data_IF_166760831678
#
_entry.id   IF_166760831678
#
_cell.length_a   1.000
_cell.length_b   1.000
_cell.length_c   1.000
_cell.angle_alpha   90.00
_cell.angle_beta   90.00
_cell.angle_gamma   90.00
#
_symmetry.space_group_name_H-M   'P 1'
#
loop_
_entity.id
_entity.type
_entity.pdbx_description
1 polymer ?
#
# COMPACT_ATOMS: atom_id res chain seq x y z
N UNK A 1 -18.03 -15.12 0.24
CA UNK A 1 -18.07 -14.41 -1.20
C UNK A 1 -16.75 -13.69 -0.92
N UNK A 2 -15.98 -13.53 -0.22
CA UNK A 2 -14.50 -12.51 0.45
C UNK A 2 -13.72 -13.63 0.34
N UNK A 3 -13.62 -14.77 1.04
CA UNK A 3 -12.73 -15.90 1.40
C UNK A 3 -12.69 -16.34 0.04
N UNK A 4 -13.39 -16.95 -0.97
CA UNK A 4 -13.53 -17.84 -2.10
C UNK A 4 -12.42 -16.96 -3.29
N UNK A 5 -12.53 -14.88 -3.20
CA UNK A 5 -12.00 -14.52 -3.86
C UNK A 5 -10.29 -13.92 -3.37
N UNK A 6 -10.20 -14.14 -2.29
CA UNK A 6 -9.05 -14.04 -1.38
C UNK A 6 -7.81 -15.15 -2.05
N UNK A 7 -8.65 -16.30 -2.88
CA UNK A 7 -7.34 -17.40 -3.18
C UNK A 7 -6.65 -17.03 -4.27
N UNK A 8 -5.35 -17.45 -3.91
CA UNK A 8 -4.31 -17.49 -5.23
C UNK A 8 -5.20 -17.50 -6.85
N UNK A 9 -5.31 -18.27 -6.87
CA UNK A 9 -6.28 -18.04 -8.42
C UNK A 9 -6.54 -17.03 -8.77
N UNK A 10 -7.49 -16.41 -8.05
CA UNK A 10 -8.03 -15.18 -7.90
C UNK A 10 -7.85 -14.28 -8.03
N UNK A 11 -6.66 -13.97 -6.82
CA UNK A 11 -5.55 -12.88 -7.18
C UNK A 11 -4.54 -12.66 -8.26
N UNK A 12 -4.29 -13.82 -9.04
CA UNK A 12 -3.12 -14.11 -10.08
C UNK A 12 -4.17 -13.28 -11.47
N UNK A 13 -5.57 -13.58 -11.44
CA UNK A 13 -6.21 -13.56 -12.11
C UNK A 13 -7.26 -12.63 -12.81
N UNK A 14 -7.78 -11.77 -11.45
CA UNK A 14 -8.09 -10.88 -11.52
C UNK A 14 -7.56 -9.61 -11.46
N UNK A 15 -7.87 -8.57 -12.17
CA UNK A 15 -7.12 -7.39 -12.03
C UNK A 15 -7.51 -6.63 -10.49
N UNK A 16 -6.83 -5.65 -10.64
CA UNK A 16 -6.34 -5.28 -9.21
C UNK A 16 -7.98 -4.20 -8.85
N UNK A 17 -8.10 -3.68 -10.32
CA UNK A 17 -9.66 -2.74 -10.13
C UNK A 17 -10.78 -3.88 -10.21
N UNK A 18 -10.63 -4.84 -10.62
CA UNK A 18 -11.98 -5.77 -10.49
C UNK A 18 -11.70 -6.37 -8.67
N UNK A 19 -10.58 -6.87 -8.68
CA UNK A 19 -10.53 -6.91 -7.28
C UNK A 19 -11.41 -6.23 -6.12
N UNK A 20 -10.61 -5.53 -6.30
CA UNK A 20 -11.08 -4.07 -5.29
C UNK A 20 -12.66 -3.63 -5.72
N UNK A 21 -13.29 -4.16 -6.98
CA UNK A 21 -14.80 -3.58 -7.04
C UNK A 21 -15.44 -4.60 -6.39
N UNK A 22 -15.24 -5.69 -6.45
CA UNK A 22 -15.99 -6.85 -5.78
C UNK A 22 -16.15 -6.99 -4.24
N UNK A 23 -14.83 -6.27 -3.57
CA UNK A 23 -14.77 -6.44 -2.13
C UNK A 23 -15.72 -5.05 -2.18
N UNK A 24 -15.95 -4.12 -2.55
CA UNK A 24 -17.07 -2.91 -2.19
C UNK A 24 -18.05 -3.59 -2.16
N UNK A 25 -18.52 -4.92 -2.34
CA UNK A 25 -19.57 -5.12 -2.35
C UNK A 25 -20.14 -5.82 -0.78
N UNK A 26 -18.93 -5.75 0.19
CA UNK A 26 -19.14 -5.57 1.13
C UNK A 26 -20.31 -4.95 1.66
N UNK A 27 -20.15 -3.68 1.82
CA UNK A 27 -20.82 -2.33 1.86
C UNK A 27 -22.50 -2.35 1.25
N UNK A 28 -22.21 -3.33 0.39
CA UNK A 28 -23.71 -3.54 -0.12
C UNK A 28 -24.66 -4.15 0.97
N UNK A 29 -23.64 -5.48 1.10
CA UNK A 29 -23.92 -6.48 2.56
C UNK A 29 -24.48 -6.08 3.39
N UNK A 30 -23.04 -5.11 4.13
CA UNK A 30 -23.77 -4.22 5.44
C UNK A 30 -25.11 -3.60 5.92
N UNK A 31 -25.24 -2.34 4.30
CA UNK A 31 -26.25 -1.54 4.00
C UNK A 31 -27.54 -2.76 4.34
N UNK A 32 -27.28 -3.63 3.57
CA UNK A 32 -28.66 -4.61 3.49
C UNK A 32 -29.10 -5.56 5.35
N UNK A 33 -27.79 -5.48 5.71
CA UNK A 33 -27.76 -6.18 7.26
C UNK A 33 -28.60 -5.24 8.33
N UNK A 34 -27.91 -4.10 7.96
CA UNK A 34 -28.27 -2.74 8.71
C UNK A 34 -30.10 -2.95 8.31
N UNK A 35 -30.45 -3.04 7.11
CA UNK A 35 -31.68 -2.45 6.81
C UNK A 35 -32.74 -3.46 7.33
N UNK A 36 -32.00 -4.75 7.07
CA UNK A 36 -32.71 -6.05 7.76
C UNK A 36 -33.20 -6.20 9.14
N UNK A 37 -31.95 -5.71 10.52
CA UNK A 37 -32.53 -5.27 11.42
C UNK A 37 -33.06 -4.11 11.95
N UNK A 38 -33.29 -3.05 10.68
CA UNK A 38 -33.78 -1.71 11.19
C UNK A 38 -35.81 -2.30 11.00
N UNK A 39 -35.43 -2.94 9.76
CA UNK A 39 -37.38 -3.25 9.21
C UNK A 39 -37.70 -4.84 10.19
N UNK A 40 -36.82 -5.60 10.92
CA UNK A 40 -36.99 -6.69 11.89
C UNK A 40 -36.81 -6.20 13.23
N UNK A 41 -36.04 -5.97 13.60
CA UNK A 41 -36.02 -6.14 15.05
C UNK A 41 -36.60 -4.99 15.87
N UNK A 42 -35.92 -3.68 15.07
CA UNK A 42 -36.55 -2.39 15.71
C UNK A 42 -38.23 -2.12 15.61
N UNK A 43 -38.69 -2.67 14.78
CA UNK A 43 -40.04 -2.73 14.92
C UNK A 43 -40.64 -3.20 15.99
N UNK A 44 -39.97 -4.43 16.79
CA UNK A 44 -40.43 -4.51 17.89
C UNK A 44 -40.02 -4.21 19.07
N UNK A 45 -38.83 -3.56 18.84
CA UNK A 45 -38.52 -3.60 20.58
C UNK A 45 -38.13 -1.43 19.96
N UNK A 46 -38.76 -1.22 21.14
CA UNK A 46 -39.27 0.03 21.39
C UNK A 46 -37.85 0.98 22.36
N UNK A 47 -37.32 0.41 22.96
CA UNK A 47 -36.18 0.96 23.52
C UNK A 47 -35.44 1.76 22.73
N UNK A 48 -34.45 3.08 22.90
CA UNK A 48 -33.83 4.17 22.12
C UNK A 48 -32.82 3.44 21.77
N UNK A 49 -31.81 2.89 22.79
CA UNK A 49 -30.43 2.43 22.85
C UNK A 49 -30.68 1.83 21.58
N UNK A 50 -30.95 0.57 20.94
CA UNK A 50 -31.03 0.27 19.73
C UNK A 50 -30.79 0.87 18.82
N UNK A 51 -31.38 2.09 18.47
CA UNK A 51 -31.29 3.04 17.73
C UNK A 51 -30.14 3.52 17.54
N UNK A 52 -29.67 4.52 19.16
CA UNK A 52 -28.38 4.35 19.40
C UNK A 52 -27.43 3.92 18.69
N UNK A 53 -27.34 2.64 18.99
CA UNK A 53 -26.36 1.80 18.28
C UNK A 53 -26.00 1.62 16.91
N UNK A 54 -27.17 1.61 16.37
CA UNK A 54 -27.22 1.48 15.03
C UNK A 54 -27.05 2.61 13.71
N UNK A 55 -27.54 3.54 14.79
CA UNK A 55 -27.20 5.38 14.00
C UNK A 55 -25.69 5.13 14.62
N UNK A 56 -24.98 5.76 15.50
CA UNK A 56 -23.84 5.40 15.57
C UNK A 56 -22.76 4.77 14.89
N UNK A 57 -23.02 3.56 15.33
CA UNK A 57 -22.18 2.62 14.69
C UNK A 57 -22.24 2.96 13.43
N UNK A 58 -23.23 2.95 12.39
CA UNK A 58 -22.90 3.46 11.13
C UNK A 58 -22.10 4.25 10.69
N UNK A 59 -22.67 5.56 11.58
CA UNK A 59 -21.97 7.03 11.27
C UNK A 59 -20.52 6.91 11.34
N UNK A 60 -19.60 6.26 12.79
CA UNK A 60 -18.83 5.69 12.68
C UNK A 60 -18.17 4.69 11.72
N UNK A 61 -18.41 4.24 11.48
CA UNK A 61 -17.75 3.37 10.04
C UNK A 61 -17.88 4.42 8.46
N UNK A 62 -19.14 4.69 8.55
CA UNK A 62 -19.10 5.87 7.41
C UNK A 62 -17.84 6.81 7.59
N UNK A 63 -17.75 7.40 8.42
CA UNK A 63 -17.02 8.89 8.84
C UNK A 63 -15.41 8.29 9.19
N UNK A 64 -14.78 7.01 8.98
CA UNK A 64 -13.50 6.78 9.00
C UNK A 64 -13.30 6.14 7.68
N UNK A 65 -14.66 5.64 6.69
CA UNK A 65 -13.98 5.33 5.49
C UNK A 65 -14.03 6.24 5.02
N UNK A 66 -14.85 8.14 5.26
CA UNK A 66 -14.79 9.24 4.71
C UNK A 66 -13.39 9.84 4.78
N UNK A 67 -12.96 9.62 6.24
CA UNK A 67 -11.57 9.99 6.28
C UNK A 67 -10.84 9.21 5.82
N UNK A 68 -10.83 8.08 5.70
CA UNK A 68 -9.71 7.37 4.73
C UNK A 68 -9.55 7.69 3.27
N UNK A 69 -10.53 7.77 2.55
CA UNK A 69 -10.74 7.95 1.57
C UNK A 69 -10.27 9.41 1.09
N UNK A 70 -10.45 10.66 1.87
CA UNK A 70 -9.70 11.87 2.02
C UNK A 70 -8.56 11.97 2.27
N UNK A 71 -7.96 11.29 2.97
CA UNK A 71 -6.62 10.96 2.88
C UNK A 71 -5.42 11.09 2.16
N UNK A 72 -6.25 9.45 1.75
CA UNK A 72 -5.72 8.97 0.22
C UNK A 72 -5.82 9.67 -0.99
N UNK A 73 -7.11 10.38 -1.28
CA UNK A 73 -7.05 11.10 -2.38
C UNK A 73 -5.82 12.71 -2.44
N UNK A 74 -5.82 12.55 -1.00
CA UNK A 74 -4.94 14.11 -0.57
C UNK A 74 -3.21 13.94 -1.01
N UNK A 75 -2.69 12.97 -0.37
CA UNK A 75 -1.39 11.51 -0.94
C UNK A 75 -1.05 11.91 -1.97
N UNK A 76 -2.26 11.10 -2.91
CA UNK A 76 -2.35 11.38 -4.78
C UNK A 76 -2.70 12.18 -5.51
N UNK A 77 -3.02 13.66 -4.84
CA UNK A 77 -2.75 14.85 -5.32
C UNK A 77 -1.11 15.58 -4.87
N UNK A 78 -0.59 15.35 -3.53
CA UNK A 78 0.84 15.77 -3.27
C UNK A 78 1.34 14.81 -4.12
N UNK A 79 1.65 13.97 -4.75
CA UNK A 79 2.35 12.64 -5.24
C UNK A 79 2.29 13.40 -7.10
N UNK A 80 1.38 14.09 -7.42
CA UNK A 80 0.89 14.74 -8.59
C UNK A 80 1.94 16.01 -9.07
N UNK A 81 2.21 16.74 -8.04
CA UNK A 81 2.77 18.38 -8.23
C UNK A 81 4.12 17.54 -7.90
N UNK A 82 4.76 16.73 -7.49
CA UNK A 82 6.03 16.21 -7.77
C UNK A 82 6.97 17.11 -8.79
N UNK A 83 7.70 18.02 -8.55
CA UNK A 83 8.94 18.40 -9.39
C UNK A 83 9.28 17.19 -10.68
N UNK A 84 9.80 17.39 -11.96
CA UNK A 84 10.40 16.36 -12.76
C UNK A 84 11.49 17.24 -13.06
N UNK A 85 12.51 16.26 -13.14
CA UNK A 85 13.55 16.49 -14.04
C UNK A 85 14.45 15.32 -14.35
N UNK A 86 14.33 15.13 -16.01
CA UNK A 86 15.08 14.07 -16.90
C UNK A 86 14.19 13.06 -16.92
N UNK A 87 13.04 12.94 -16.35
CA UNK A 87 12.44 11.79 -16.32
C UNK A 87 12.20 10.93 -14.64
N UNK A 88 13.13 11.80 -13.69
CA UNK A 88 13.12 11.72 -12.48
C UNK A 88 12.06 12.94 -11.61
N UNK A 89 11.80 12.29 -10.60
CA UNK A 89 10.60 12.62 -9.79
C UNK A 89 10.90 12.76 -8.17
N UNK A 90 10.85 14.35 -7.82
CA UNK A 90 11.58 13.82 -6.33
C UNK A 90 10.44 13.92 -5.77
N UNK A 91 10.37 13.06 -4.67
CA UNK A 91 9.76 12.39 -3.61
C UNK A 91 10.13 12.72 -1.85
N UNK A 92 10.66 13.46 -1.85
CA UNK A 92 11.35 14.12 -0.42
C UNK A 92 12.71 14.07 -0.30
N UNK A 93 12.90 14.42 1.63
CA UNK A 93 14.00 14.41 1.73
C UNK A 93 14.59 12.99 2.40
N UNK A 94 15.53 12.52 2.02
CA UNK A 94 16.40 11.58 2.58
C UNK A 94 16.19 11.40 4.34
N UNK A 95 16.13 12.76 4.75
CA UNK A 95 15.95 13.00 6.29
C UNK A 95 14.29 12.44 6.91
N UNK A 96 13.35 12.56 6.05
CA UNK A 96 12.43 12.32 6.25
C UNK A 96 11.79 10.68 6.11
N UNK A 97 12.93 9.85 5.91
CA UNK A 97 12.83 8.63 6.09
C UNK A 97 13.71 8.02 7.65
N UNK A 98 12.86 6.92 7.93
CA UNK A 98 13.72 6.72 9.20
C UNK A 98 13.76 5.20 8.98
N UNK A 99 15.59 4.94 9.85
CA UNK A 99 16.30 3.87 9.15
C UNK A 99 15.43 2.57 9.62
N UNK A 100 15.77 2.08 8.15
CA UNK A 100 15.21 0.48 8.20
C UNK A 100 13.30 0.25 7.54
N UNK A 101 13.04 1.47 7.34
CA UNK A 101 11.22 2.05 7.45
C UNK A 101 11.41 2.03 6.08
N UNK A 102 10.01 2.76 5.41
CA UNK A 102 9.79 2.76 4.08
C UNK A 102 8.92 4.15 3.89
N UNK A 103 8.75 4.93 2.75
CA UNK A 103 7.60 5.57 2.34
C UNK A 103 7.02 5.61 1.60
N UNK A 104 5.87 5.76 0.90
CA UNK A 104 5.29 5.13 -0.25
C UNK A 104 4.91 6.26 -1.24
N UNK A 105 4.95 6.33 -2.54
CA UNK A 105 4.51 7.38 -3.46
C UNK A 105 4.05 6.81 -4.70
N UNK A 106 2.87 7.71 -5.12
CA UNK A 106 2.47 7.03 -6.54
C UNK A 106 2.79 7.91 -7.39
N UNK A 107 3.25 7.31 -8.21
CA UNK A 107 3.77 8.14 -9.52
C UNK A 107 3.28 7.56 -11.11
N UNK A 108 2.96 8.57 -11.77
CA UNK A 108 2.26 7.53 -12.96
C UNK A 108 1.33 6.38 -12.84
N UNK A 109 0.78 6.39 -11.84
CA UNK A 109 -0.11 5.05 -11.63
C UNK A 109 1.00 3.60 -10.89
N UNK A 110 2.35 3.93 -10.84
CA UNK A 110 2.47 3.05 -9.80
C UNK A 110 3.10 3.28 -8.56
N UNK A 111 2.67 2.55 -8.06
CA UNK A 111 2.61 2.39 -5.81
C UNK A 111 3.92 2.03 -6.11
N UNK A 112 5.02 3.22 -5.36
CA UNK A 112 6.32 2.81 -4.90
C UNK A 112 6.58 2.72 -3.57
N UNK A 113 7.52 1.79 -3.11
CA UNK A 113 8.46 1.72 -1.95
C UNK A 113 9.45 2.23 -1.51
N UNK A 114 9.73 2.99 -0.83
CA UNK A 114 11.05 3.70 -0.98
C UNK A 114 11.69 3.51 0.45
N UNK A 115 12.73 2.53 0.41
CA UNK A 115 13.32 2.02 1.55
C UNK A 115 14.62 2.51 1.98
N UNK A 116 15.11 3.34 3.67
CA UNK A 116 16.48 3.42 3.77
C UNK A 116 16.59 2.76 4.42
N UNK A 117 18.14 2.34 4.20
CA UNK A 117 18.75 1.35 5.50
C UNK A 117 20.77 1.09 4.69
N UNK A 118 21.04 1.37 5.76
CA UNK A 118 22.75 0.96 5.23
C UNK A 118 23.61 2.13 4.85
N UNK A 119 22.66 4.32 5.27
CA UNK A 119 23.36 4.82 4.65
C UNK A 119 22.84 4.66 3.11
N UNK A 120 21.97 3.63 2.73
CA UNK A 120 21.52 3.89 1.21
C UNK A 120 19.80 3.73 0.80
N UNK A 121 19.28 3.78 -0.12
CA UNK A 121 17.71 4.27 -0.46
C UNK A 121 17.77 3.13 -1.46
N UNK A 122 16.89 2.27 -1.58
CA UNK A 122 16.21 1.53 -2.61
C UNK A 122 14.45 1.72 -2.95
N UNK A 123 13.99 1.32 -4.06
CA UNK A 123 12.84 1.50 -4.55
C UNK A 123 12.22 0.35 -4.63
N UNK A 124 11.32 -0.56 -4.57
CA UNK A 124 10.41 -1.59 -5.23
C UNK A 124 9.38 -1.42 -5.27
N UNK A 125 8.53 -1.85 -6.13
CA UNK A 125 6.83 -1.96 -6.11
C UNK A 125 6.16 -2.42 -4.97
N UNK A 126 5.19 -1.49 -4.48
CA UNK A 126 4.44 -1.41 -3.00
C UNK A 126 3.70 -2.64 -2.79
N UNK A 127 3.71 -3.68 -3.63
CA UNK A 127 2.54 -4.85 -3.52
C UNK A 127 3.81 -6.21 -3.24
N UNK A 128 3.16 -7.03 -1.86
CA UNK A 128 3.61 -8.48 -2.27
C UNK A 128 3.31 -9.00 -3.38
N UNK A 129 4.19 -10.09 -3.56
CA UNK A 129 3.13 -10.75 -4.27
C UNK A 129 3.03 -12.89 -3.80
N UNK A 130 3.49 -12.70 -2.40
CA UNK A 130 2.77 -13.42 -2.03
C UNK A 130 0.95 -13.33 -2.16
N UNK A 131 0.34 -12.17 -0.99
CA UNK A 131 -0.74 -11.92 -0.86
C UNK A 131 -1.51 -10.44 -1.40
N UNK A 132 -0.38 -9.69 -2.12
CA UNK A 132 -0.46 -8.08 -1.91
C UNK A 132 -0.98 -7.19 -0.92
N UNK A 133 -0.08 -7.91 0.31
CA UNK A 133 0.52 -6.90 0.74
C UNK A 133 1.23 -5.51 0.72
N UNK A 134 1.23 -4.50 1.34
CA UNK A 134 1.63 -3.59 1.18
C UNK A 134 3.17 -3.28 1.64
N UNK A 135 4.63 -3.34 0.77
CA UNK A 135 5.70 -3.79 1.57
C UNK A 135 6.22 -2.48 2.29
N UNK A 136 5.52 -1.35 1.92
CA UNK A 136 6.03 0.07 2.20
C UNK A 136 5.24 0.44 3.57
N UNK A 137 4.51 -0.53 4.28
CA UNK A 137 4.14 -0.83 5.56
C UNK A 137 5.22 -1.40 6.16
N UNK A 138 5.76 -2.46 5.61
CA UNK A 138 7.09 -3.13 6.30
C UNK A 138 8.33 -2.59 6.76
N UNK A 139 9.59 -2.76 7.32
CA UNK A 139 10.49 -3.01 7.27
C UNK A 139 11.42 -3.84 6.79
N UNK A 140 12.64 -3.09 6.99
CA UNK A 140 14.28 -4.19 6.07
C UNK A 140 14.64 -4.55 8.25
N UNK A 141 14.44 -6.32 7.73
CA UNK A 141 14.65 -7.04 9.07
C UNK A 141 15.49 -7.94 8.09
N UNK A 142 16.77 -8.43 8.86
CA UNK A 142 17.96 -8.96 8.30
C UNK A 142 18.58 -8.53 6.94
N UNK A 143 18.71 -7.31 6.40
CA UNK A 143 18.84 -7.18 5.16
C UNK A 143 17.85 -7.13 4.16
N UNK A 144 16.74 -7.62 4.41
CA UNK A 144 15.14 -7.81 3.58
C UNK A 144 14.01 -6.83 3.98
N UNK A 145 13.60 -6.29 2.79
CA UNK A 145 12.36 -5.89 2.96
C UNK A 145 11.75 -7.01 3.58
N UNK A 146 10.54 -6.80 4.45
CA UNK A 146 9.65 -7.70 4.97
C UNK A 146 8.12 -6.95 4.71
N UNK A 147 7.50 -8.05 4.35
CA UNK A 147 6.32 -7.95 4.29
C UNK A 147 5.10 -7.55 5.50
N UNK A 148 4.72 -7.09 6.07
CA UNK A 148 3.72 -6.68 7.33
C UNK A 148 2.80 -7.79 7.74
N UNK A 149 2.59 -8.30 6.39
CA UNK A 149 1.47 -8.95 6.69
C UNK A 149 1.91 -10.55 7.37
N UNK A 150 2.40 -11.04 6.39
CA UNK A 150 2.97 -12.65 6.86
C UNK A 150 4.70 -12.79 6.46
N UNK A 151 5.00 -11.57 6.83
CA UNK A 151 6.82 -11.73 7.07
C UNK A 151 7.56 -12.08 5.55
N UNK A 152 6.81 -11.98 4.25
CA UNK A 152 7.55 -12.66 3.05
C UNK A 152 8.63 -11.64 2.92
N UNK A 153 9.23 -12.01 2.54
CA UNK A 153 10.95 -11.42 2.41
C UNK A 153 11.43 -10.65 0.86
N UNK A 154 11.81 -9.54 0.52
CA UNK A 154 12.84 -9.52 -0.84
C UNK A 154 13.66 -8.51 -0.67
N UNK A 155 14.56 -8.52 -1.45
CA UNK A 155 16.31 -8.25 -0.87
C UNK A 155 15.93 -7.02 -2.22
N UNK A 156 16.53 -5.55 -1.40
CA UNK A 156 15.94 -4.37 -1.73
C UNK A 156 16.59 -3.82 -2.95
N UNK A 157 17.76 -4.86 -3.40
CA UNK A 157 18.16 -4.11 -4.60
C UNK A 157 17.54 -4.80 -6.17
N UNK A 158 17.44 -5.49 -6.40
CA UNK A 158 16.97 -6.57 -7.07
C UNK A 158 15.22 -7.39 -6.71
N UNK A 159 14.73 -6.83 -5.79
CA UNK A 159 13.02 -7.37 -5.13
C UNK A 159 12.94 -8.46 -5.48
N UNK A 160 13.89 -9.61 -5.50
CA UNK A 160 14.10 -11.30 -5.41
C UNK A 160 13.51 -12.05 -4.01
N UNK A 161 12.60 -12.74 -3.82
CA UNK A 161 12.87 -13.58 -2.27
C UNK A 161 13.93 -14.00 -2.54
N UNK A 162 14.38 -14.43 -1.32
CA UNK A 162 15.70 -15.49 -0.76
C UNK A 162 15.30 -16.43 -0.74
N UNK A 163 15.81 -17.84 -1.12
CA UNK A 163 15.68 -19.19 -1.10
C UNK A 163 15.18 -19.49 0.08
N UNK A 164 13.80 -20.55 -0.29
CA UNK A 164 13.37 -21.30 -0.94
C UNK A 164 12.83 -20.19 -1.64
N UNK A 165 11.94 -18.75 -1.65
CA UNK A 165 10.95 -18.29 -2.35
C UNK A 165 11.54 -17.88 -3.32
N UNK A 166 10.77 -17.94 -4.63
CA UNK A 166 11.12 -17.24 -6.52
C UNK A 166 10.66 -16.29 -6.62
N UNK A 167 9.41 -15.66 -5.91
CA UNK A 167 8.52 -14.56 -6.36
C UNK A 167 9.59 -13.43 -6.01
N UNK A 168 9.42 -12.33 -7.31
CA UNK A 168 10.26 -11.15 -7.66
C UNK A 168 9.18 -10.11 -7.69
N UNK A 169 9.61 -8.43 -7.57
CA UNK A 169 9.00 -7.67 -7.21
C UNK A 169 9.65 -6.74 -8.34
N UNK A 170 8.87 -5.63 -8.77
CA UNK A 170 9.89 -4.46 -9.92
C UNK A 170 10.59 -3.72 -8.82
N UNK A 171 11.27 -3.10 -9.52
CA UNK A 171 12.20 -2.50 -8.90
C UNK A 171 12.77 -0.95 -9.64
N UNK A 172 12.76 0.03 -9.05
CA UNK A 172 13.46 1.82 -9.79
C UNK A 172 14.05 2.54 -9.78
N UNK A 173 14.66 2.58 -10.58
CA UNK A 173 16.05 3.87 -10.51
C UNK A 173 15.49 4.53 -9.10
N UNK A 174 16.64 4.91 -8.68
CA UNK A 174 16.54 6.11 -7.41
C UNK A 174 18.11 6.33 -7.73
N UNK A 175 18.01 8.03 -7.14
CA UNK A 175 19.19 8.54 -6.82
C UNK A 175 18.97 9.91 -5.55
N UNK A 176 19.81 9.80 -5.42
CA UNK A 176 20.39 10.79 -4.23
C UNK A 176 21.01 12.41 -4.44
N UNK A 177 20.16 13.61 -4.50
CA UNK A 177 20.82 14.65 -4.54
C UNK A 177 20.72 15.87 -3.34
N UNK A 178 22.04 16.22 -2.78
CA UNK A 178 21.26 17.19 -1.30
C UNK A 178 20.36 16.56 -0.81
N UNK A 179 20.31 15.21 0.04
CA UNK A 179 19.32 14.66 1.09
C UNK A 179 17.93 14.76 -0.16
N UNK A 180 18.13 14.89 -1.44
CA UNK A 180 16.57 14.98 -1.67
C UNK A 180 16.14 13.43 -2.55
N UNK A 181 15.19 12.93 -2.63
CA UNK A 181 15.44 11.48 -3.40
C UNK A 181 14.62 11.64 -4.81
N UNK A 182 15.03 11.28 -5.71
CA UNK A 182 14.46 11.30 -6.79
C UNK A 182 14.38 9.76 -7.39
N UNK A 183 13.20 9.53 -8.70
CA UNK A 183 12.63 8.52 -8.49
C UNK A 183 12.27 8.59 -9.92
N UNK A 184 12.80 7.33 -10.77
CA UNK A 184 12.25 7.07 -11.85
C UNK A 184 10.79 6.22 -12.29
N UNK A 185 10.22 6.50 -12.36
CA UNK A 185 8.73 5.73 -12.41
C UNK A 185 8.77 4.61 -13.42
N UNK A 186 9.67 4.56 -14.05
CA UNK A 186 9.54 3.44 -14.99
C UNK A 186 9.79 2.48 -14.53
N UNK A 187 9.22 1.11 -14.68
CA UNK A 187 9.85 0.36 -13.40
C UNK A 187 10.62 -1.00 -14.57
N UNK A 188 11.65 -1.61 -13.91
CA UNK A 188 12.61 -2.59 -13.99
C UNK A 188 11.83 -3.60 -13.94
N UNK A 189 11.90 -5.09 -14.92
CA UNK A 189 11.35 -5.93 -15.08
C UNK A 189 11.77 -7.24 -13.76
N UNK A 190 10.94 -7.71 -12.86
CA UNK A 190 10.94 -8.00 -11.79
C UNK A 190 12.59 -9.09 -11.41
N UNK A 191 12.87 -8.68 -10.63
CA UNK A 191 14.22 -9.50 -9.89
C UNK A 191 15.26 -8.93 -10.90
N UNK A 192 15.57 -7.41 -11.42
CA UNK A 192 16.46 -6.59 -12.17
C UNK A 192 17.27 -6.27 -11.05
N UNK A 193 18.22 -6.30 -10.73
CA UNK A 193 19.58 -5.76 -9.95
C UNK A 193 19.13 -3.97 -10.10
N UNK A 194 19.23 -3.08 -9.48
CA UNK A 194 19.20 -1.67 -9.46
C UNK A 194 20.41 -1.43 -8.56
N UNK A 195 21.18 -0.55 -8.75
CA UNK A 195 22.31 0.09 -7.59
C UNK A 195 21.44 0.92 -6.61
N UNK A 196 21.47 0.34 -5.59
CA UNK A 196 20.93 1.73 -4.76
C UNK A 196 21.63 3.14 -4.63
N UNK A 197 20.89 3.79 -4.06
CA UNK A 197 21.19 4.79 -4.03
C UNK A 197 21.97 4.99 -2.97
N UNK A 198 23.00 6.08 -2.73
CA UNK A 198 24.59 6.41 -1.60
C UNK A 198 23.83 7.42 -1.50
N UNK A 199 23.82 7.52 0.32
CA UNK A 199 23.16 8.79 1.15
C UNK A 199 24.17 9.36 1.13
N UNK A 200 24.89 10.84 1.02
CA UNK A 200 26.08 11.53 1.04
C UNK A 200 25.92 12.19 2.33
N UNK A 201 26.40 11.46 3.37
CA UNK A 201 26.77 12.18 4.74
C UNK A 201 27.36 13.17 4.44
N UNK A 202 26.81 14.51 4.87
CA UNK A 202 28.08 15.96 4.86
C UNK A 202 29.02 15.78 5.60
#
# INVERSE_FOLDING_TARGET
>A
MMAATSHDFWLKNLSPRVWKSLHMGVYVAYALVILHVALGTLQYESHPIYWVFLVGGFALIASLHLCAGFKENSRLKADRKALQENGFYNVGSVNDLSEKCATTVNIKGENIAIFKYDGKVSAVHNVCKHQMGPLGEGKIIDGCITCPWHGYQYLPENGQSPPPFTEKVKTYEVKTIKDIIWINPIPKAEGTFVEPAKIETL
#
